data_IF_341400653429
#
_entry.id   IF_341400653429
#
_cell.length_a   1.000
_cell.length_b   1.000
_cell.length_c   1.000
_cell.angle_alpha   90.00
_cell.angle_beta   90.00
_cell.angle_gamma   90.00
#
_symmetry.space_group_name_H-M   'P 1'
#
loop_
_entity.id
_entity.type
_entity.pdbx_description
1 polymer ?
#
# COMPACT_ATOMS: atom_id res chain seq x y z
N UNK A 1 -76.68 16.10 -6.69
CA UNK A 1 -77.40 16.79 -5.72
C UNK A 1 -76.61 17.44 -4.90
N UNK A 2 -76.05 18.53 -5.19
CA UNK A 2 -76.31 19.70 -3.84
C UNK A 2 -75.07 19.59 -3.19
N UNK A 3 -74.28 20.67 -3.93
CA UNK A 3 -74.17 21.59 -2.42
C UNK A 3 -73.33 21.73 -1.46
N UNK A 4 -72.39 22.73 -1.42
CA UNK A 4 -71.59 22.84 -0.12
C UNK A 4 -70.30 23.57 0.13
N UNK A 5 -70.22 25.13 -0.37
CA UNK A 5 -69.45 26.07 -1.14
C UNK A 5 -68.86 26.98 0.75
N UNK A 6 -68.18 26.77 1.16
CA UNK A 6 -67.68 27.42 2.21
C UNK A 6 -66.62 28.48 2.30
N UNK A 7 -66.53 29.37 1.97
CA UNK A 7 -65.68 30.26 1.56
C UNK A 7 -65.27 30.91 3.01
N UNK A 8 -64.05 30.60 3.52
CA UNK A 8 -63.16 31.39 5.12
C UNK A 8 -62.94 32.74 4.62
N UNK A 9 -63.52 33.62 4.87
CA UNK A 9 -63.12 35.47 4.67
C UNK A 9 -61.80 35.57 5.63
N UNK A 10 -60.82 35.44 5.55
CA UNK A 10 -60.42 36.42 6.69
C UNK A 10 -59.90 37.72 6.93
N UNK A 11 -60.84 38.16 7.94
CA UNK A 11 -60.32 39.57 8.47
C UNK A 11 -59.37 39.66 8.40
N UNK A 12 -58.49 40.79 7.90
CA UNK A 12 -57.19 41.38 8.13
C UNK A 12 -57.19 42.58 9.38
N UNK A 13 -56.21 42.08 10.19
CA UNK A 13 -56.56 43.50 11.53
C UNK A 13 -55.88 44.86 10.46
N UNK A 14 -56.51 45.92 11.27
CA UNK A 14 -55.90 47.55 10.88
C UNK A 14 -54.52 47.35 11.25
N UNK A 15 -53.49 47.66 10.16
CA UNK A 15 -51.87 48.46 9.97
C UNK A 15 -52.14 49.90 11.33
N UNK A 16 -51.83 50.03 12.05
CA UNK A 16 -51.69 51.62 12.74
C UNK A 16 -50.47 52.77 11.90
N UNK A 17 -50.68 53.33 11.71
CA UNK A 17 -49.66 54.35 10.42
C UNK A 17 -48.78 55.29 12.12
N UNK A 18 -47.73 54.69 11.95
CA UNK A 18 -46.80 55.34 12.67
C UNK A 18 -46.06 56.17 11.21
N UNK A 19 -46.23 57.98 12.70
CA UNK A 19 -45.83 58.89 12.04
C UNK A 19 -44.16 58.48 12.29
N UNK A 20 -43.48 58.58 11.02
CA UNK A 20 -41.87 58.78 11.37
C UNK A 20 -41.27 59.62 11.29
N UNK A 21 -40.83 60.63 12.13
CA UNK A 21 -39.97 61.69 12.91
C UNK A 21 -38.83 61.17 11.92
N UNK A 22 -38.38 61.93 11.06
CA UNK A 22 -37.21 61.45 10.35
C UNK A 22 -36.16 62.32 11.09
N UNK A 23 -35.15 62.36 12.02
CA UNK A 23 -34.06 63.28 12.22
C UNK A 23 -32.91 63.47 10.71
N UNK A 24 -32.76 64.52 10.37
CA UNK A 24 -32.00 65.29 9.69
C UNK A 24 -30.39 64.68 9.96
N UNK A 25 -30.02 63.15 9.06
CA UNK A 25 -28.93 62.61 9.71
C UNK A 25 -27.92 63.67 8.80
N UNK A 26 -26.90 64.37 9.47
CA UNK A 26 -25.67 65.05 8.20
C UNK A 26 -24.64 63.86 8.18
N UNK A 27 -25.13 63.15 7.25
CA UNK A 27 -24.33 62.09 6.08
C UNK A 27 -22.35 63.15 6.16
N UNK A 28 -22.04 62.20 7.15
CA UNK A 28 -20.20 62.13 7.17
C UNK A 28 -20.13 60.69 6.20
N UNK A 29 -20.10 61.11 4.99
CA UNK A 29 -19.72 59.65 4.09
C UNK A 29 -18.35 59.00 5.27
N UNK A 30 -18.69 57.85 5.76
CA UNK A 30 -17.16 57.24 6.12
C UNK A 30 -16.28 56.76 4.82
N UNK A 31 -14.93 57.97 5.62
CA UNK A 31 -13.48 57.60 4.37
C UNK A 31 -13.92 55.82 4.52
N UNK A 32 -14.03 55.32 3.59
CA UNK A 32 -13.80 53.73 3.23
C UNK A 32 -12.38 53.53 3.23
N UNK A 33 -11.25 53.54 4.19
CA UNK A 33 -9.98 53.14 4.03
C UNK A 33 -9.37 51.54 3.60
N UNK A 34 -9.33 51.49 2.41
CA UNK A 34 -8.77 50.16 1.64
C UNK A 34 -7.52 50.02 2.77
N UNK A 35 -7.32 48.78 3.16
CA UNK A 35 -6.46 48.32 3.60
C UNK A 35 -5.32 48.47 3.37
N UNK A 36 -3.65 48.77 3.15
CA UNK A 36 -2.91 48.51 2.81
C UNK A 36 -3.05 47.15 2.08
N UNK A 37 -2.27 47.10 0.86
CA UNK A 37 -1.78 45.67 0.45
C UNK A 37 -0.60 44.72 1.54
N UNK A 38 -1.49 44.33 1.69
CA UNK A 38 -0.28 43.35 2.37
C UNK A 38 0.23 42.26 1.80
N UNK A 39 1.65 42.32 1.67
CA UNK A 39 2.34 42.45 1.25
C UNK A 39 2.73 40.93 1.61
N UNK A 40 2.50 39.61 0.94
CA UNK A 40 2.52 38.43 1.33
C UNK A 40 3.96 37.98 2.13
N UNK A 41 4.36 37.78 3.32
CA UNK A 41 5.59 37.40 3.85
C UNK A 41 6.57 37.23 2.73
N UNK A 42 7.76 37.57 2.32
CA UNK A 42 8.82 36.88 1.82
C UNK A 42 9.04 35.31 2.45
N UNK A 43 8.66 34.47 1.33
CA UNK A 43 8.51 33.06 1.93
C UNK A 43 10.56 32.96 2.05
N UNK A 44 11.09 32.89 3.33
CA UNK A 44 12.32 32.75 3.76
C UNK A 44 13.14 31.31 2.91
N UNK A 45 14.08 31.96 2.59
CA UNK A 45 14.43 30.43 2.15
C UNK A 45 14.65 29.62 2.57
N UNK A 46 14.42 28.79 3.38
CA UNK A 46 14.43 27.79 4.21
C UNK A 46 13.03 27.03 3.97
N UNK A 47 11.52 27.70 4.26
CA UNK A 47 10.59 26.91 3.72
C UNK A 47 10.74 26.52 2.62
N UNK A 48 10.94 27.41 1.68
CA UNK A 48 11.38 26.86 0.29
C UNK A 48 11.96 25.87 0.08
N UNK A 49 12.89 25.64 0.32
CA UNK A 49 13.89 24.50 0.40
C UNK A 49 13.37 23.39 0.90
N UNK A 50 12.22 23.01 2.24
CA UNK A 50 11.37 22.12 2.96
C UNK A 50 10.62 21.37 1.90
N UNK A 51 10.16 22.89 0.98
CA UNK A 51 9.20 21.87 -0.05
C UNK A 51 9.43 22.00 -1.44
N UNK A 52 11.06 22.21 -1.25
CA UNK A 52 11.93 21.87 -2.51
C UNK A 52 12.40 20.57 -2.43
N UNK A 53 12.84 20.11 -1.04
CA UNK A 53 12.66 18.46 -0.49
C UNK A 53 12.02 17.18 -0.81
N UNK A 54 10.65 17.90 -0.96
CA UNK A 54 10.05 16.61 -1.91
C UNK A 54 10.01 16.22 -3.01
N UNK A 55 10.42 17.50 -3.79
CA UNK A 55 10.48 16.78 -5.03
C UNK A 55 11.86 16.09 -5.48
N UNK A 56 12.70 16.21 -3.80
CA UNK A 56 13.84 14.71 -4.39
C UNK A 56 13.16 13.48 -4.12
N UNK A 57 11.92 13.50 -3.93
CA UNK A 57 11.66 11.84 -3.95
C UNK A 57 11.01 11.68 -4.85
N UNK A 58 10.79 11.88 -6.11
CA UNK A 58 10.31 11.86 -7.01
C UNK A 58 11.24 10.78 -8.18
N UNK A 59 12.50 11.16 -8.16
CA UNK A 59 13.22 9.94 -9.15
C UNK A 59 13.44 8.54 -7.98
N UNK A 60 13.12 8.69 -6.50
CA UNK A 60 13.33 7.25 -6.04
C UNK A 60 11.85 6.72 -6.53
N UNK A 61 10.76 7.33 -6.57
CA UNK A 61 9.15 6.36 -6.62
C UNK A 61 9.77 6.15 -8.47
N UNK A 62 10.30 6.74 -9.27
CA UNK A 62 10.33 6.62 -10.67
C UNK A 62 11.90 5.70 -10.81
N UNK A 63 12.68 5.13 -9.70
CA UNK A 63 13.16 4.14 -9.51
C UNK A 63 12.22 3.19 -9.13
N UNK A 64 11.61 2.89 -8.23
CA UNK A 64 10.51 2.23 -7.40
C UNK A 64 10.23 1.32 -9.01
N UNK A 65 9.18 2.13 -9.78
CA UNK A 65 8.55 2.15 -10.87
C UNK A 65 9.15 1.06 -11.82
N UNK A 66 10.27 1.17 -12.44
CA UNK A 66 11.25 0.52 -12.99
C UNK A 66 11.62 -1.02 -12.36
N UNK A 67 12.03 -1.03 -11.34
CA UNK A 67 11.94 -1.96 -10.22
C UNK A 67 11.15 -2.52 -9.98
N UNK A 68 9.84 -1.97 -10.59
CA UNK A 68 8.34 -3.01 -10.67
C UNK A 68 8.68 -3.73 -11.90
N UNK A 69 9.02 -3.18 -13.28
CA UNK A 69 9.04 -3.85 -14.18
C UNK A 69 9.86 -4.85 -14.86
N UNK A 70 10.81 -4.75 -13.47
CA UNK A 70 12.43 -5.72 -13.56
C UNK A 70 11.46 -6.91 -12.77
N UNK A 71 10.75 -6.97 -11.72
CA UNK A 71 10.13 -7.94 -11.29
C UNK A 71 8.57 -8.63 -11.89
N UNK A 72 8.25 -8.31 -12.79
CA UNK A 72 7.14 -8.68 -13.62
C UNK A 72 7.71 -8.95 -14.59
N UNK A 73 9.06 -8.60 -15.61
CA UNK A 73 9.96 -9.47 -16.21
C UNK A 73 10.41 -10.55 -15.85
N UNK A 74 11.11 -10.72 -14.60
CA UNK A 74 11.37 -12.20 -13.93
C UNK A 74 10.56 -12.98 -13.67
N UNK A 75 9.06 -12.88 -13.37
CA UNK A 75 7.86 -13.48 -13.19
C UNK A 75 7.40 -14.48 -14.52
N UNK A 76 7.80 -13.93 -15.58
CA UNK A 76 7.57 -14.13 -16.77
C UNK A 76 8.26 -15.19 -17.44
N UNK A 77 9.61 -14.57 -17.50
CA UNK A 77 11.11 -15.89 -17.17
C UNK A 77 10.81 -17.19 -16.31
N UNK A 78 10.91 -16.60 -15.15
CA UNK A 78 10.73 -18.35 -14.25
C UNK A 78 9.25 -18.78 -14.63
N UNK A 79 8.30 -18.36 -15.01
CA UNK A 79 6.99 -18.93 -15.61
C UNK A 79 7.51 -19.46 -17.08
N UNK A 80 8.02 -19.51 -17.60
CA UNK A 80 8.29 -19.38 -19.09
C UNK A 80 9.11 -21.32 -19.20
N UNK A 81 10.37 -20.91 -18.04
CA UNK A 81 11.00 -21.96 -17.54
C UNK A 81 9.88 -22.91 -16.53
N UNK A 82 8.94 -22.70 -15.92
CA UNK A 82 8.21 -23.82 -15.41
C UNK A 82 7.51 -24.89 -16.40
N UNK A 83 6.91 -24.13 -17.30
CA UNK A 83 6.16 -24.34 -18.82
C UNK A 83 7.23 -25.49 -19.82
N UNK A 84 7.92 -24.98 -19.46
CA UNK A 84 9.45 -25.46 -20.63
C UNK A 84 9.44 -26.94 -19.86
N UNK A 85 10.19 -26.83 -18.56
CA UNK A 85 10.44 -28.03 -17.90
C UNK A 85 9.15 -28.78 -17.52
N UNK A 86 8.07 -28.40 -17.34
CA UNK A 86 7.27 -29.57 -17.57
C UNK A 86 6.70 -30.29 -18.60
N UNK A 87 7.50 -29.71 -19.82
CA UNK A 87 7.60 -30.05 -21.15
C UNK A 87 8.71 -31.33 -21.56
N UNK A 88 9.32 -31.03 -20.30
CA UNK A 88 10.85 -32.53 -20.36
C UNK A 88 12.24 -31.59 -20.73
N UNK A 89 12.45 -30.24 -20.67
CA UNK A 89 12.95 -29.51 -20.96
C UNK A 89 14.15 -29.62 -20.25
N UNK A 90 15.23 -30.39 -19.71
CA UNK A 90 16.30 -30.06 -18.75
C UNK A 90 17.47 -29.24 -18.60
N UNK A 91 17.48 -28.12 -19.71
CA UNK A 91 17.98 -27.26 -19.75
C UNK A 91 17.24 -26.19 -18.52
N UNK A 92 15.78 -25.76 -18.78
CA UNK A 92 15.14 -25.13 -17.88
C UNK A 92 14.50 -25.78 -16.96
N UNK A 93 14.66 -27.08 -16.34
CA UNK A 93 14.69 -27.74 -15.04
C UNK A 93 15.54 -27.59 -14.29
N UNK A 94 17.44 -27.72 -14.68
CA UNK A 94 18.32 -26.92 -14.22
C UNK A 94 18.10 -25.75 -13.22
N UNK A 95 17.48 -24.16 -14.68
CA UNK A 95 17.46 -23.24 -14.63
C UNK A 95 16.68 -22.71 -13.03
N UNK A 96 15.56 -23.55 -12.84
CA UNK A 96 14.01 -23.50 -12.03
C UNK A 96 14.76 -24.52 -11.06
N UNK A 97 15.45 -25.29 -10.47
CA UNK A 97 16.12 -25.96 -9.16
C UNK A 97 17.23 -24.71 -8.70
N UNK A 98 18.14 -23.96 -9.62
CA UNK A 98 18.52 -23.27 -9.21
C UNK A 98 18.16 -21.78 -8.81
N UNK A 99 17.32 -21.42 -9.10
CA UNK A 99 16.68 -20.29 -8.83
C UNK A 99 15.36 -20.38 -7.76
N UNK A 100 14.57 -22.04 -7.72
CA UNK A 100 14.29 -21.75 -6.72
C UNK A 100 14.79 -22.01 -5.31
N UNK A 101 15.91 -22.29 -5.08
CA UNK A 101 16.99 -22.20 -4.11
C UNK A 101 16.91 -23.92 -3.39
N UNK A 102 16.14 -25.06 -4.24
CA UNK A 102 16.29 -26.15 -3.77
C UNK A 102 17.70 -26.66 -3.67
N UNK A 103 17.97 -27.39 -2.88
CA UNK A 103 19.45 -28.31 -2.39
C UNK A 103 19.39 -29.19 -3.13
N UNK A 104 20.22 -29.83 -3.78
CA UNK A 104 19.73 -31.09 -4.25
C UNK A 104 20.31 -32.26 -2.71
N UNK A 105 19.83 -33.34 -2.69
CA UNK A 105 20.42 -33.69 -1.52
C UNK A 105 21.87 -34.70 -1.83
N UNK A 106 22.62 -34.55 -0.20
CA UNK A 106 23.79 -34.77 -0.92
C UNK A 106 23.95 -36.28 -0.45
N UNK A 107 24.69 -36.77 -1.60
CA UNK A 107 25.00 -38.55 -1.25
C UNK A 107 26.33 -38.69 -0.20
N UNK A 108 26.00 -39.55 0.62
CA UNK A 108 26.90 -39.45 1.22
C UNK A 108 27.71 -41.25 1.39
N UNK A 109 28.87 -41.01 1.32
CA UNK A 109 29.53 -42.43 0.67
C UNK A 109 29.38 -43.47 2.36
N UNK A 110 30.27 -44.66 1.98
CA UNK A 110 30.48 -44.85 3.53
C UNK A 110 30.88 -44.73 4.76
N UNK A 111 31.98 -43.38 3.97
CA UNK A 111 33.07 -43.25 5.16
C UNK A 111 32.26 -41.55 5.44
N UNK A 112 30.96 -40.93 5.22
CA UNK A 112 30.32 -39.82 5.73
C UNK A 112 30.33 -38.71 4.87
N UNK A 113 31.41 -38.69 3.86
CA UNK A 113 32.00 -37.99 2.94
C UNK A 113 31.02 -37.71 1.95
N UNK A 114 30.28 -36.33 1.45
CA UNK A 114 29.13 -36.05 0.30
C UNK A 114 30.59 -36.62 -0.82
N UNK A 115 30.05 -37.74 -1.52
CA UNK A 115 30.65 -38.05 -2.39
C UNK A 115 29.90 -37.99 -4.31
N UNK A 116 28.52 -36.86 -4.29
CA UNK A 116 27.98 -36.38 -5.08
C UNK A 116 26.49 -35.78 -4.76
N UNK A 117 25.69 -35.51 -5.36
CA UNK A 117 24.72 -34.54 -4.98
C UNK A 117 23.49 -35.41 -6.56
N UNK A 118 22.21 -35.52 -5.63
CA UNK A 118 21.14 -36.14 -6.38
C UNK A 118 20.99 -35.41 -7.83
N UNK A 119 20.80 -36.13 -8.89
CA UNK A 119 21.08 -35.57 -10.47
C UNK A 119 19.48 -35.43 -10.18
N UNK A 120 19.16 -34.04 -10.75
CA UNK A 120 17.34 -34.11 -11.03
C UNK A 120 17.14 -34.57 -12.13
N UNK A 121 16.47 -34.97 -12.48
CA UNK A 121 16.25 -35.86 -13.86
C UNK A 121 14.60 -35.27 -14.55
N UNK A 122 13.66 -35.27 -13.33
CA UNK A 122 12.33 -34.91 -13.65
C UNK A 122 12.26 -33.77 -12.51
N UNK A 123 10.70 -33.21 -12.68
CA UNK A 123 9.92 -32.72 -12.02
C UNK A 123 9.56 -33.33 -10.85
N UNK A 124 10.11 -32.96 -9.98
CA UNK A 124 9.16 -33.78 -8.89
C UNK A 124 7.91 -32.48 -8.10
N UNK A 125 7.16 -33.01 -7.28
CA UNK A 125 6.30 -32.33 -6.59
C UNK A 125 6.83 -31.27 -5.45
N UNK A 126 7.92 -31.92 -4.81
CA UNK A 126 8.78 -30.69 -4.17
C UNK A 126 9.11 -29.12 -5.06
N UNK A 127 10.24 -29.62 -6.59
CA UNK A 127 10.35 -28.76 -7.40
C UNK A 127 9.86 -27.84 -7.62
N UNK A 128 7.95 -28.69 -7.95
CA UNK A 128 7.33 -27.33 -8.41
C UNK A 128 6.56 -26.84 -7.19
N UNK A 129 6.22 -26.87 -5.63
CA UNK A 129 6.04 -26.62 -5.28
C UNK A 129 7.11 -25.31 -4.72
N UNK A 130 8.38 -25.65 -4.80
CA UNK A 130 9.45 -24.65 -4.51
C UNK A 130 9.23 -23.72 -5.28
N UNK A 131 9.54 -23.73 -6.70
CA UNK A 131 9.08 -22.91 -7.70
C UNK A 131 7.99 -22.26 -7.86
N UNK A 132 6.66 -22.63 -7.60
CA UNK A 132 5.75 -21.62 -7.66
C UNK A 132 5.53 -20.76 -6.16
N UNK A 133 6.14 -21.34 -5.17
CA UNK A 133 6.34 -20.41 -3.86
C UNK A 133 7.42 -19.44 -4.27
N UNK A 134 8.45 -19.42 -5.27
CA UNK A 134 9.29 -18.51 -5.69
C UNK A 134 8.03 -17.46 -6.98
N UNK A 135 7.47 -17.95 -7.56
CA UNK A 135 6.34 -16.97 -8.23
C UNK A 135 5.37 -15.82 -7.14
N UNK A 136 5.14 -16.83 -6.12
CA UNK A 136 3.93 -16.20 -4.93
C UNK A 136 4.82 -15.46 -4.82
N UNK A 137 6.38 -15.18 -4.48
CA UNK A 137 7.12 -14.28 -3.70
C UNK A 137 7.11 -12.93 -4.54
N UNK A 138 7.63 -13.35 -5.47
CA UNK A 138 7.48 -12.62 -6.88
C UNK A 138 6.75 -11.08 -6.87
N UNK A 139 5.58 -11.99 -6.33
CA UNK A 139 4.27 -11.45 -6.71
C UNK A 139 3.91 -10.55 -5.66
N UNK A 140 4.08 -11.25 -4.32
CA UNK A 140 3.85 -10.63 -2.98
C UNK A 140 4.71 -9.28 -2.99
N UNK A 141 6.03 -9.18 -3.59
CA UNK A 141 6.97 -8.37 -3.83
C UNK A 141 6.39 -6.97 -4.40
N UNK A 142 5.98 -7.61 -5.10
CA UNK A 142 5.29 -6.82 -6.53
C UNK A 142 4.64 -5.92 -5.78
N UNK A 143 3.44 -6.56 -4.95
CA UNK A 143 2.26 -5.79 -4.42
C UNK A 143 2.59 -5.05 -3.75
N UNK A 144 3.65 -5.51 -2.63
CA UNK A 144 4.24 -4.56 -1.48
C UNK A 144 4.91 -3.38 -2.21
N UNK A 145 5.95 -3.05 -3.68
CA UNK A 145 6.33 -2.42 -3.86
C UNK A 145 5.21 -1.30 -4.69
N UNK A 146 4.26 -2.17 -5.30
CA UNK A 146 3.14 -0.76 -5.45
C UNK A 146 2.71 -0.18 -4.20
N UNK A 147 1.92 -0.69 -3.09
CA UNK A 147 1.59 0.42 -2.00
C UNK A 147 2.31 0.96 -1.90
N UNK A 148 4.41 0.49 -1.77
CA UNK A 148 5.32 1.83 -1.40
C UNK A 148 5.30 3.01 -1.91
N UNK A 149 4.83 2.74 -3.45
CA UNK A 149 4.78 3.48 -4.70
C UNK A 149 3.88 4.66 -4.38
N UNK A 150 2.22 3.85 -4.47
CA UNK A 150 1.38 4.70 -4.56
C UNK A 150 1.12 5.58 -3.17
N UNK A 151 1.28 4.72 -1.92
CA UNK A 151 1.18 4.96 -0.85
C UNK A 151 2.01 6.14 -0.21
N UNK A 152 3.46 6.26 -0.77
CA UNK A 152 4.58 6.90 0.00
C UNK A 152 4.21 8.18 -1.21
N UNK A 153 3.82 7.94 -2.33
CA UNK A 153 3.98 9.46 -3.52
C UNK A 153 2.75 10.15 -2.54
N UNK A 154 1.49 9.56 -2.84
CA UNK A 154 0.27 10.01 -2.09
C UNK A 154 0.46 10.90 -0.85
N UNK A 155 1.13 10.58 0.22
CA UNK A 155 1.71 10.94 1.56
C UNK A 155 2.60 12.19 1.56
N UNK A 156 3.63 11.77 0.76
CA UNK A 156 4.97 12.76 0.77
C UNK A 156 4.91 13.40 -0.51
N UNK A 157 4.49 13.42 -1.71
CA UNK A 157 4.39 14.61 -2.63
C UNK A 157 3.18 15.28 -3.18
N UNK A 158 2.10 14.40 -3.18
CA UNK A 158 0.90 15.07 -3.66
C UNK A 158 -0.14 14.50 -3.36
N UNK A 159 -1.37 14.83 -2.97
CA UNK A 159 -2.34 14.13 -2.62
C UNK A 159 -3.11 14.66 -4.25
N UNK A 160 -2.72 13.43 -4.99
CA UNK A 160 -3.33 12.97 -6.13
C UNK A 160 -5.09 13.42 -6.53
N UNK A 161 -5.37 14.48 -6.81
CA UNK A 161 -6.57 14.98 -6.88
C UNK A 161 -6.97 13.72 -8.40
N UNK A 162 -7.42 12.85 -7.46
CA UNK A 162 -7.79 11.31 -8.58
C UNK A 162 -9.04 11.38 -8.24
N UNK A 163 -10.44 12.19 -7.96
CA UNK A 163 -11.61 12.15 -7.07
C UNK A 163 -12.33 12.16 -7.91
N UNK A 164 -12.35 12.30 -9.27
CA UNK A 164 -12.94 12.25 -10.58
C UNK A 164 -12.87 11.51 -11.48
N UNK A 165 -11.64 10.49 -11.27
CA UNK A 165 -11.32 9.67 -12.53
C UNK A 165 -12.11 8.52 -12.69
N UNK A 166 -12.10 7.90 -13.90
CA UNK A 166 -13.19 6.69 -14.53
C UNK A 166 -12.73 5.94 -13.85
N UNK A 167 -10.98 5.87 -13.84
CA UNK A 167 -10.52 4.32 -13.61
C UNK A 167 -9.56 4.30 -11.60
N UNK A 168 -10.51 5.21 -10.85
CA UNK A 168 -9.93 5.28 -9.76
C UNK A 168 -10.16 3.51 -9.06
N UNK A 169 -8.93 2.91 -8.56
CA UNK A 169 -9.26 1.67 -7.35
C UNK A 169 -10.05 2.20 -6.56
N UNK A 170 -10.94 1.81 -5.98
CA UNK A 170 -12.16 1.97 -4.84
C UNK A 170 -11.33 2.31 -3.18
N UNK A 171 -10.01 0.93 -3.25
CA UNK A 171 -8.95 1.20 -2.69
C UNK A 171 -8.12 2.57 -2.15
N UNK A 172 -8.34 3.22 -2.93
CA UNK A 172 -7.77 4.48 -3.12
C UNK A 172 -8.37 5.50 -2.31
N UNK A 173 -9.32 5.60 -2.77
CA UNK A 173 -9.94 6.49 -1.55
C UNK A 173 -9.99 6.51 -0.63
N UNK A 174 -9.29 5.42 0.43
CA UNK A 174 -9.10 4.87 1.94
C UNK A 174 -7.82 5.22 2.26
N UNK A 175 -6.78 5.59 1.10
CA UNK A 175 -5.28 5.44 1.98
C UNK A 175 -5.11 6.55 2.97
N UNK A 176 -5.53 6.15 4.14
CA UNK A 176 -4.99 6.68 5.29
C UNK A 176 -3.50 6.24 5.53
N UNK A 177 -3.31 6.96 5.84
CA UNK A 177 -1.40 6.31 6.17
C UNK A 177 -0.94 5.39 7.11
N UNK A 178 -2.62 4.96 8.22
CA UNK A 178 -2.80 3.68 9.02
C UNK A 178 -3.35 2.86 8.22
N UNK A 179 -3.89 3.07 7.27
CA UNK A 179 -4.23 1.20 6.95
C UNK A 179 -2.85 0.99 5.32
N UNK A 180 -2.53 2.08 5.29
CA UNK A 180 -1.18 1.43 4.41
C UNK A 180 0.00 0.74 5.00
N UNK A 181 0.17 1.31 6.68
CA UNK A 181 0.83 0.73 7.55
C UNK A 181 0.53 -0.96 8.05
N UNK A 182 -0.67 -1.32 8.57
CA UNK A 182 -0.90 -1.94 8.82
C UNK A 182 -1.03 -3.18 7.52
N UNK A 183 -1.38 -2.32 6.27
CA UNK A 183 -1.18 -3.28 4.62
C UNK A 183 0.11 -3.73 4.53
N UNK A 184 1.24 -3.13 4.83
CA UNK A 184 2.87 -3.02 4.82
C UNK A 184 3.09 -4.44 5.93
N UNK A 185 2.75 -4.02 7.15
CA UNK A 185 3.22 -4.89 7.76
C UNK A 185 2.72 -6.64 7.83
N UNK A 186 1.62 -6.88 7.10
CA UNK A 186 0.60 -7.59 6.77
C UNK A 186 1.26 -8.20 5.26
N UNK A 187 1.83 -7.76 4.49
CA UNK A 187 3.03 -8.21 3.42
C UNK A 187 4.20 -8.68 3.85
N UNK A 188 4.96 -7.63 4.81
CA UNK A 188 6.04 -8.41 5.39
C UNK A 188 5.74 -9.93 5.86
N UNK A 189 4.92 -9.38 6.84
CA UNK A 189 4.02 -11.07 7.53
C UNK A 189 4.15 -12.19 6.25
N UNK A 190 3.64 -11.82 5.44
CA UNK A 190 3.58 -12.93 4.30
C UNK A 190 4.61 -13.63 3.46
N UNK A 191 5.52 -12.37 3.43
CA UNK A 191 7.15 -12.84 2.44
C UNK A 191 7.81 -13.79 3.50
N UNK A 192 7.79 -13.10 4.70
CA UNK A 192 8.77 -14.22 5.81
C UNK A 192 7.86 -15.64 6.14
N UNK A 193 6.61 -15.61 5.88
CA UNK A 193 6.26 -16.97 6.12
C UNK A 193 6.34 -17.77 4.99
N UNK A 194 6.56 -16.85 3.51
CA UNK A 194 6.96 -18.08 2.19
C UNK A 194 8.49 -18.36 2.77
N UNK A 195 9.51 -17.62 2.89
CA UNK A 195 10.95 -17.80 3.29
C UNK A 195 10.81 -19.03 4.38
N UNK A 196 9.76 -18.60 5.20
CA UNK A 196 9.91 -19.77 6.46
C UNK A 196 9.48 -21.12 6.14
N UNK A 197 8.18 -21.01 5.03
CA UNK A 197 7.96 -22.34 4.28
C UNK A 197 9.40 -23.01 3.70
N UNK A 198 9.84 -22.47 2.93
CA UNK A 198 11.29 -22.81 2.07
C UNK A 198 12.19 -23.39 2.98
N UNK A 199 12.12 -22.77 3.74
CA UNK A 199 13.46 -23.40 4.33
C UNK A 199 12.77 -25.08 5.10
N UNK A 200 11.55 -24.79 5.92
CA UNK A 200 11.20 -26.23 6.31
C UNK A 200 10.71 -27.48 4.97
N UNK A 201 10.80 -26.98 4.06
CA UNK A 201 10.65 -27.72 3.07
C UNK A 201 11.82 -28.46 2.93
N UNK A 202 13.12 -27.54 3.27
CA UNK A 202 14.44 -27.94 3.20
C UNK A 202 15.20 -27.99 4.35
N UNK A 203 14.80 -28.27 4.98
CA UNK A 203 14.83 -28.38 6.69
C UNK A 203 16.21 -29.18 6.87
N UNK A 204 16.46 -30.39 6.35
CA UNK A 204 17.46 -31.45 6.34
C UNK A 204 19.03 -30.46 5.95
N UNK A 205 18.68 -29.70 4.96
CA UNK A 205 19.89 -29.26 4.16
C UNK A 205 19.94 -27.81 5.08
N UNK A 206 19.47 -27.34 6.04
CA UNK A 206 19.88 -26.10 7.03
C UNK A 206 20.15 -26.55 8.49
N UNK A 207 20.99 -25.99 9.50
CA UNK A 207 21.67 -26.00 10.29
C UNK A 207 20.68 -25.72 11.53
N UNK A 208 20.08 -26.01 12.76
CA UNK A 208 19.10 -26.58 13.64
C UNK A 208 19.35 -24.05 14.02
N UNK A 209 20.31 -23.87 13.91
CA UNK A 209 20.81 -22.19 14.07
C UNK A 209 20.10 -21.28 13.35
N UNK A 210 20.22 -21.78 11.98
CA UNK A 210 19.15 -21.32 10.84
C UNK A 210 17.89 -20.96 11.23
N UNK A 211 17.42 -22.47 10.88
CA UNK A 211 15.85 -22.55 11.59
C UNK A 211 15.25 -22.15 12.43
N UNK A 212 15.96 -21.75 13.81
CA UNK A 212 15.92 -21.21 14.90
C UNK A 212 15.64 -19.67 14.74
N UNK A 213 16.51 -19.08 13.90
CA UNK A 213 16.87 -17.74 13.80
C UNK A 213 15.64 -17.32 12.77
N UNK A 214 15.28 -17.80 12.16
CA UNK A 214 14.11 -17.61 10.96
C UNK A 214 12.91 -17.92 11.54
N UNK A 215 12.46 -18.54 12.50
CA UNK A 215 11.49 -18.87 13.15
C UNK A 215 11.23 -17.04 14.10
N UNK A 216 12.60 -17.28 14.65
CA UNK A 216 12.57 -16.01 15.58
C UNK A 216 12.03 -14.64 14.82
N UNK A 217 12.53 -14.21 13.94
CA UNK A 217 12.67 -13.02 12.99
C UNK A 217 11.05 -13.40 12.56
N UNK A 218 10.07 -14.27 12.22
CA UNK A 218 9.10 -14.43 11.69
C UNK A 218 8.01 -14.14 12.97
N UNK A 219 8.18 -14.69 14.12
CA UNK A 219 7.69 -13.80 15.37
C UNK A 219 7.83 -12.81 15.63
N UNK A 220 9.06 -12.12 15.59
CA UNK A 220 9.46 -10.78 15.78
C UNK A 220 8.64 -9.84 15.10
N UNK A 221 8.42 -10.26 13.29
CA UNK A 221 7.39 -9.83 12.56
C UNK A 221 5.67 -9.88 12.95
N UNK A 222 5.39 -10.96 13.48
CA UNK A 222 3.90 -11.16 14.04
C UNK A 222 3.72 -10.15 15.13
N UNK A 223 4.96 -10.15 16.19
CA UNK A 223 4.32 -9.30 16.95
C UNK A 223 4.41 -7.75 16.36
N UNK A 224 5.50 -7.31 15.70
CA UNK A 224 5.18 -6.56 15.58
C UNK A 224 4.05 -5.55 14.72
N UNK A 225 3.39 -6.49 13.93
CA UNK A 225 2.60 -6.34 12.84
C UNK A 225 1.06 -6.24 13.94
N UNK A 226 1.33 -7.05 14.44
CA UNK A 226 -0.09 -6.90 15.47
C UNK A 226 -0.12 -5.50 16.65
N UNK A 227 1.39 -5.65 17.37
CA UNK A 227 1.58 -4.09 17.80
C UNK A 227 0.85 -3.02 17.10
N UNK A 228 1.46 -2.67 15.38
CA UNK A 228 1.14 -1.63 14.92
C UNK A 228 -0.36 -1.48 14.72
N UNK A 229 -1.65 -2.80 14.29
CA UNK A 229 -2.63 -2.98 14.34
C UNK A 229 -2.96 -2.49 15.52
N UNK A 230 -2.95 -2.82 16.86
CA UNK A 230 -3.58 -2.82 17.73
C UNK A 230 -3.30 -1.05 18.76
N UNK A 231 -2.16 -0.43 18.54
CA UNK A 231 -2.20 1.11 18.21
C UNK A 231 -2.97 1.74 17.22
N UNK A 232 -2.81 1.55 16.07
CA UNK A 232 -4.10 1.70 15.26
C UNK A 232 -5.16 1.50 15.64
N UNK A 233 -5.91 0.58 15.83
CA UNK A 233 -6.95 0.29 17.12
C UNK A 233 -7.41 1.20 18.04
N UNK A 234 -6.73 1.63 18.78
CA UNK A 234 -6.45 2.25 20.02
C UNK A 234 -6.34 4.00 19.51
N UNK A 235 -5.77 4.46 18.69
CA UNK A 235 -5.76 5.86 17.60
C UNK A 235 -7.15 6.07 17.31
N UNK A 236 -7.77 5.11 16.80
CA UNK A 236 -8.83 5.43 16.22
C UNK A 236 -10.05 4.16 16.18
N UNK A 237 -10.57 4.56 17.70
CA UNK A 237 -11.51 3.86 18.08
C UNK A 237 -12.98 3.88 17.32
N UNK A 238 -12.92 2.57 16.87
CA UNK A 238 -14.46 2.47 16.00
C UNK A 238 -15.16 2.77 16.63
N UNK A 239 -15.71 4.52 16.44
CA UNK A 239 -17.44 4.52 17.21
C UNK A 239 -17.58 5.97 16.99
N UNK A 240 -17.79 6.67 15.67
CA UNK A 240 -18.12 7.58 15.02
C UNK A 240 -18.85 7.50 13.39
N UNK A 241 -18.61 6.36 13.48
CA UNK A 241 -19.63 6.61 12.14
C UNK A 241 -21.19 6.67 11.83
N UNK A 242 -21.97 7.67 12.57
CA UNK A 242 -23.17 7.91 12.60
C UNK A 242 -23.83 9.43 11.92
#
# INVERSE_FOLDING_TARGET
MTHGNHQCERLSPPVPRIHRIFPKATASTPKMQIPPPQIPPRMTALPNLIFASRWLQLPLYLGLILAQGVYVFQFWVELVHLIEAAFGNQAALSTLVKSSGYQATAILGPDGKVVGYETITALNETIIMLVVLALIDVVMISNLLIMVIIGGYETFVSRLRLEDHPDQPEWLNQVNASVLKVKLATAIIGISSIHLLKTFINAANYTDKVLMWQTVIHIAFLFSALAIALADRIMHPAGNDH
#
